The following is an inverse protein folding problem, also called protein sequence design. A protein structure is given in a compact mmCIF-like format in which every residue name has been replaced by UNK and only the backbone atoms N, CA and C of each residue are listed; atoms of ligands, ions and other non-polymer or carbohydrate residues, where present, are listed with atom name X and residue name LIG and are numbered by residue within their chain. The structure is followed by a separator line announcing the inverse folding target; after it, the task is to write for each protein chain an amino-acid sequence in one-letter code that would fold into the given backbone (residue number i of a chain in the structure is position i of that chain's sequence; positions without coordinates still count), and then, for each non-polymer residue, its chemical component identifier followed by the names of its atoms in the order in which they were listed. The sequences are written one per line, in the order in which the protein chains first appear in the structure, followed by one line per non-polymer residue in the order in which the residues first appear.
data_IF_237434853655
#
_entry.id   IF_237434853655
#
_cell.length_a   1.000
_cell.length_b   1.000
_cell.length_c   1.000
_cell.angle_alpha   90.00
_cell.angle_beta   90.00
_cell.angle_gamma   90.00
#
_symmetry.space_group_name_H-M   'P 1'
#
loop_
_entity.id
_entity.type
_entity.pdbx_description
1 polymer ?
#
# COMPACT_ATOMS: atom_id res chain seq x y z
N UNK A 1 -14.15 -10.51 -1.42
CA UNK A 1 -12.88 -9.29 -2.41
C UNK A 1 -11.93 -8.85 -1.03
N UNK A 2 -10.90 -9.26 -1.23
CA UNK A 2 -9.45 -8.74 -0.38
C UNK A 2 -9.18 -7.16 -0.78
N UNK A 3 -9.12 -6.20 -0.42
CA UNK A 3 -8.63 -5.37 -1.05
C UNK A 3 -7.19 -4.73 -0.81
N UNK A 4 -6.44 -4.83 -1.57
CA UNK A 4 -4.83 -4.79 -1.67
C UNK A 4 -4.64 -3.09 -2.01
N UNK A 5 -3.53 -2.68 -1.33
CA UNK A 5 -2.95 -1.39 -2.15
C UNK A 5 -1.44 -1.19 -2.32
N UNK A 6 -1.27 -0.97 -3.70
CA UNK A 6 0.26 -1.33 -3.71
C UNK A 6 0.97 0.23 -3.29
N UNK A 7 1.24 0.38 -2.21
CA UNK A 7 2.33 1.63 -2.19
C UNK A 7 3.31 2.38 -2.33
N UNK A 8 3.52 3.08 -3.64
CA UNK A 8 4.95 3.48 -4.22
C UNK A 8 4.92 3.14 -5.71
N UNK A 9 6.34 3.59 -6.16
CA UNK A 9 6.78 3.45 -7.83
C UNK A 9 6.75 1.94 -8.30
N UNK A 10 6.42 2.30 -9.93
CA UNK A 10 6.62 0.49 -10.18
C UNK A 10 5.83 -0.51 -9.87
N UNK A 11 4.86 -0.80 -8.81
CA UNK A 11 4.45 -1.75 -7.79
C UNK A 11 3.79 -3.12 -8.70
N UNK A 12 4.31 -3.27 -10.11
CA UNK A 12 3.64 -4.08 -10.85
C UNK A 12 4.01 -5.39 -10.38
N UNK A 13 6.04 -5.46 -10.70
CA UNK A 13 6.64 -6.59 -10.15
C UNK A 13 6.48 -7.00 -8.85
N UNK A 14 5.44 -6.13 -8.00
CA UNK A 14 5.40 -6.68 -6.50
C UNK A 14 4.20 -6.88 -6.90
N UNK A 15 3.28 -6.69 -7.03
CA UNK A 15 1.65 -7.30 -7.42
C UNK A 15 1.76 -8.65 -7.55
N UNK A 16 2.53 -8.64 -8.60
CA UNK A 16 2.90 -10.29 -9.71
C UNK A 16 3.65 -11.01 -8.87
N UNK A 17 4.57 -10.51 -7.71
CA UNK A 17 5.16 -11.39 -7.25
C UNK A 17 4.38 -11.64 -6.10
N UNK A 18 3.21 -11.08 -5.59
CA UNK A 18 2.38 -11.29 -4.37
C UNK A 18 1.95 -12.47 -5.19
N UNK A 19 1.21 -12.29 -6.10
CA UNK A 19 -0.34 -13.42 -6.83
C UNK A 19 0.96 -14.53 -6.89
N UNK A 20 2.48 -14.79 -7.06
CA UNK A 20 2.71 -16.13 -6.94
C UNK A 20 2.95 -16.80 -6.12
N UNK A 21 2.93 -16.22 -4.92
CA UNK A 21 2.80 -16.56 -3.02
C UNK A 21 1.59 -16.67 -2.79
N UNK A 22 0.62 -15.98 -2.78
CA UNK A 22 -0.86 -15.81 -2.74
C UNK A 22 -1.78 -16.59 -3.68
N UNK A 23 -2.54 -17.14 -3.15
CA UNK A 23 -4.02 -17.65 -4.09
C UNK A 23 -4.69 -16.55 -4.10
N UNK A 24 -4.64 -16.78 -5.30
CA UNK A 24 -5.56 -15.62 -6.36
C UNK A 24 -6.76 -14.89 -6.33
N UNK A 25 -7.86 -15.57 -5.26
CA UNK A 25 -9.52 -15.80 -5.22
C UNK A 25 -10.08 -14.37 -4.72
N UNK A 26 -10.11 -13.53 -5.62
CA UNK A 26 -10.97 -12.04 -5.33
C UNK A 26 -10.14 -11.10 -5.15
N UNK A 27 -9.11 -10.88 -5.45
CA UNK A 27 -8.09 -9.82 -5.56
C UNK A 27 -8.13 -8.61 -5.95
N UNK A 28 -8.68 -7.74 -5.63
CA UNK A 28 -8.51 -6.29 -6.46
C UNK A 28 -7.71 -5.22 -5.57
N UNK A 29 -6.64 -4.67 -6.51
CA UNK A 29 -5.51 -3.78 -6.24
C UNK A 29 -5.66 -2.55 -6.78
N UNK A 30 -5.31 -1.60 -5.70
CA UNK A 30 -5.26 -0.13 -5.86
C UNK A 30 -3.56 0.43 -5.77
N UNK A 31 -3.38 0.54 -6.85
CA UNK A 31 -2.07 1.56 -7.21
C UNK A 31 -1.45 2.45 -6.76
N UNK A 32 -1.14 3.31 -6.00
CA UNK A 32 -1.04 4.51 -5.28
C UNK A 32 0.50 4.64 -4.97
N UNK A 33 0.96 5.99 -6.00
CA UNK A 33 2.10 6.28 -5.97
C UNK A 33 2.76 6.50 -7.22
N UNK A 34 1.97 5.85 -8.58
CA UNK A 34 2.44 6.12 -9.71
C UNK A 34 2.39 7.40 -10.05
N UNK A 35 3.84 8.39 -10.60
CA UNK A 35 3.60 9.94 -10.75
C UNK A 35 2.93 9.56 -12.21
N UNK A 36 3.21 8.87 -13.24
CA UNK A 36 2.94 8.37 -14.42
C UNK A 36 1.79 7.78 -14.80
N UNK A 37 1.35 6.88 -13.58
CA UNK A 37 -0.12 6.41 -14.20
C UNK A 37 -0.87 7.86 -14.53
N UNK A 38 -1.72 7.86 -15.99
CA UNK A 38 -2.91 8.33 -15.90
C UNK A 38 -4.21 7.89 -14.89
N UNK A 39 -4.81 8.58 -14.39
CA UNK A 39 -6.28 8.33 -13.49
C UNK A 39 -6.61 7.37 -14.80
N UNK A 40 -6.74 6.11 -13.75
CA UNK A 40 -7.18 4.48 -14.20
C UNK A 40 -6.61 3.98 -15.58
N UNK A 41 -5.47 4.42 -15.86
CA UNK A 41 -4.86 4.00 -17.13
C UNK A 41 -2.98 3.61 -16.51
N UNK A 42 -2.70 2.58 -16.45
CA UNK A 42 -1.22 2.18 -16.21
C UNK A 42 -0.43 2.92 -18.05
N UNK A 43 0.94 3.27 -17.70
CA UNK A 43 1.17 3.82 -18.91
C UNK A 43 1.70 2.75 -19.66
N UNK A 44 2.14 2.20 -19.02
CA UNK A 44 2.74 0.66 -20.02
C UNK A 44 1.55 -0.03 -20.00
N UNK A 45 1.45 -0.40 -21.29
CA UNK A 45 0.66 -1.26 -21.91
C UNK A 45 1.02 -2.78 -21.59
N UNK A 46 2.49 -2.78 -21.62
CA UNK A 46 3.06 -4.05 -21.47
C UNK A 46 2.60 -4.21 -20.23
N UNK A 47 2.71 -3.76 -18.71
CA UNK A 47 2.46 -3.60 -17.72
C UNK A 47 1.26 -3.66 -17.23
N UNK A 48 -0.03 -2.93 -18.07
CA UNK A 48 -1.32 -2.74 -17.29
C UNK A 48 -1.79 -4.03 -18.13
N UNK A 49 -1.27 -4.74 -19.51
CA UNK A 49 -1.84 -5.75 -20.09
C UNK A 49 -1.06 -7.40 -19.32
N UNK A 50 0.42 -7.36 -18.68
CA UNK A 50 -0.17 -8.11 -17.49
C UNK A 50 -1.03 -8.47 -16.51
N UNK A 51 -1.30 -7.60 -15.91
CA UNK A 51 -2.22 -7.43 -15.07
C UNK A 51 -3.65 -7.82 -15.51
N UNK A 52 -4.07 -7.42 -16.71
CA UNK A 52 -5.37 -8.02 -17.64
C UNK A 52 -5.37 -9.40 -17.73
N UNK A 53 -4.35 -10.00 -18.20
CA UNK A 53 -3.61 -11.26 -19.02
C UNK A 53 -4.27 -12.42 -17.06
N UNK A 54 -3.33 -11.87 -16.21
CA UNK A 54 -3.78 -12.44 -15.08
C UNK A 54 -4.93 -12.38 -14.17
N UNK A 55 -6.01 -12.13 -15.32
CA UNK A 55 -6.91 -11.86 -14.83
C UNK A 55 -7.91 -10.81 -14.24
N UNK A 56 -6.81 -10.33 -13.16
CA UNK A 56 -6.92 -9.08 -12.23
C UNK A 56 -7.87 -7.95 -12.54
N UNK A 57 -8.46 -7.55 -10.99
CA UNK A 57 -8.91 -6.13 -11.05
C UNK A 57 -7.98 -5.19 -10.62
N UNK A 58 -8.41 -4.30 -11.24
CA UNK A 58 -6.73 -2.92 -10.57
C UNK A 58 -7.44 -1.51 -11.00
N UNK A 59 -7.44 -0.72 -10.07
CA UNK A 59 -7.53 0.48 -9.94
C UNK A 59 -5.72 1.62 -9.79
N UNK A 60 -5.51 2.45 -10.94
CA UNK A 60 -4.07 3.57 -10.79
C UNK A 60 -4.66 4.72 -10.49
N UNK A 61 -3.96 5.27 -9.43
CA UNK A 61 -3.96 6.36 -8.69
C UNK A 61 -2.55 7.22 -8.92
N UNK A 62 -2.56 8.69 -8.91
CA UNK A 62 -1.79 9.24 -8.67
C UNK A 62 -1.56 9.81 -7.54
N UNK A 63 -0.32 9.69 -7.21
CA UNK A 63 -0.35 10.08 -5.39
C UNK A 63 -0.37 11.43 -4.93
N UNK A 64 -1.84 12.42 -5.44
CA UNK A 64 -1.61 13.82 -4.97
C UNK A 64 -2.09 14.08 -3.78
N UNK A 65 -1.98 13.25 -2.68
CA UNK A 65 -2.71 13.56 -1.37
C UNK A 65 -4.03 13.40 -1.30
N UNK A 66 -4.78 12.93 -1.69
CA UNK A 66 -6.23 13.46 -1.86
C UNK A 66 -7.02 12.67 -1.09
N UNK A 67 -8.36 12.84 -0.29
CA UNK A 67 -8.79 12.04 0.66
C UNK A 67 -9.46 10.78 -0.46
N UNK A 68 -9.87 10.98 -1.12
CA UNK A 68 -9.77 9.39 -2.18
C UNK A 68 -8.69 8.21 -2.15
N UNK A 69 -7.11 8.45 -1.72
CA UNK A 69 -6.16 8.07 -1.49
C UNK A 69 -5.86 7.85 -0.63
N UNK A 70 -6.59 8.27 0.32
CA UNK A 70 -6.57 7.88 2.04
C UNK A 70 -7.68 6.84 2.07
N UNK A 71 -8.92 6.79 1.64
CA UNK A 71 -9.79 6.03 1.92
C UNK A 71 -9.60 4.56 1.45
N UNK A 72 -9.22 4.43 0.26
CA UNK A 72 -8.56 3.07 -0.12
C UNK A 72 -7.80 2.34 1.05
N UNK A 73 -6.35 3.20 1.76
CA UNK A 73 -5.55 2.55 2.23
C UNK A 73 -6.58 2.16 3.92
N UNK A 74 -7.43 3.27 4.07
CA UNK A 74 -7.95 3.14 5.53
C UNK A 74 -8.69 1.73 5.74
N UNK A 75 -9.13 1.18 4.04
CA UNK A 75 -10.34 0.09 4.18
C UNK A 75 -9.41 -1.35 3.50
N UNK A 76 -7.70 -0.98 3.29
CA UNK A 76 -7.13 -1.93 3.08
C UNK A 76 -7.25 -3.02 4.03
N UNK A 77 -7.09 -4.53 2.89
CA UNK A 77 -6.56 -5.63 3.89
C UNK A 77 -4.98 -5.49 4.16
N UNK A 78 -4.55 -5.29 3.04
CA UNK A 78 -3.01 -5.46 2.85
C UNK A 78 -2.41 -4.15 1.56
N UNK A 79 -1.20 -3.85 2.09
CA UNK A 79 -0.59 -2.94 1.83
C UNK A 79 1.27 -3.52 1.44
N UNK A 80 1.19 -3.20 -0.23
CA UNK A 80 2.46 -3.86 -0.39
C UNK A 80 3.33 -2.58 -0.43
N UNK A 81 4.38 -2.20 -0.05
CA UNK A 81 5.20 -1.18 -0.20
C UNK A 81 6.24 -1.15 -1.16
N UNK A 82 6.88 -0.43 -1.96
CA UNK A 82 7.71 -0.45 -3.08
C UNK A 82 8.24 0.40 -3.40
N UNK A 83 9.73 0.56 -3.61
CA UNK A 83 10.19 1.85 -3.81
C UNK A 83 10.15 3.30 -2.96
N UNK A 84 9.67 2.85 -1.77
CA UNK A 84 9.09 3.77 -0.73
C UNK A 84 10.09 4.92 -0.46
N UNK A 85 11.49 4.80 -0.78
CA UNK A 85 13.00 5.82 -0.51
C UNK A 85 12.74 7.13 -1.18
N UNK A 86 12.51 7.03 -2.40
CA UNK A 86 12.05 8.41 -3.26
C UNK A 86 10.90 8.80 -2.69
N UNK A 87 10.34 8.45 -2.08
CA UNK A 87 8.96 9.32 -1.63
C UNK A 87 8.85 9.50 -0.12
N UNK A 88 10.27 9.08 0.80
CA UNK A 88 9.80 8.92 2.03
C UNK A 88 9.19 9.78 2.81
N UNK A 89 9.18 10.90 2.57
CA UNK A 89 8.27 11.73 3.47
C UNK A 89 6.86 11.81 3.27
N UNK A 90 6.68 11.79 1.94
CA UNK A 90 5.54 11.88 1.56
C UNK A 90 4.31 10.49 1.83
N UNK A 91 5.00 9.24 1.90
CA UNK A 91 4.63 8.11 2.59
C UNK A 91 4.41 7.81 3.62
N UNK A 92 5.25 8.39 4.88
CA UNK A 92 5.16 8.63 5.73
C UNK A 92 4.11 9.69 6.56
N UNK A 93 3.52 11.13 5.81
CA UNK A 93 2.47 11.56 5.85
C UNK A 93 1.34 11.21 5.80
N UNK A 94 1.23 10.10 4.62
CA UNK A 94 0.08 9.64 3.97
C UNK A 94 -0.55 8.16 5.27
N UNK A 95 0.86 7.40 5.45
CA UNK A 95 0.58 6.37 6.23
C UNK A 95 0.40 7.33 7.90
N UNK A 96 1.13 7.89 8.47
CA UNK A 96 0.69 8.87 9.28
C UNK A 96 -1.00 9.18 9.46
N UNK A 97 -1.87 9.96 8.49
CA UNK A 97 -3.34 10.39 7.95
C UNK A 97 -3.65 9.11 8.00
N UNK A 98 -3.91 8.06 7.30
CA UNK A 98 -4.27 6.78 7.24
C UNK A 98 -4.49 5.96 8.77
N UNK A 99 -3.78 6.30 9.14
CA UNK A 99 -3.39 5.08 10.91
C UNK A 99 -4.28 5.59 11.83
N UNK A 100 -3.85 7.15 11.57
CA UNK A 100 -4.69 7.91 12.57
C UNK A 100 -6.48 8.02 12.44
N UNK A 101 -6.68 7.49 11.21
CA UNK A 101 -8.40 7.98 10.52
C UNK A 101 -8.21 5.94 10.75
N UNK A 102 -7.98 5.13 10.31
CA UNK A 102 -7.59 3.46 11.28
C UNK A 102 -8.16 3.75 12.21
N UNK A 103 -7.67 4.21 13.23
CA UNK A 103 -7.81 4.10 14.42
C UNK A 103 -8.90 3.96 14.93
N UNK A 104 -9.67 5.59 14.41
CA UNK A 104 -11.50 5.89 14.57
C UNK A 104 -12.28 5.36 13.99
N UNK A 105 -11.97 4.77 12.93
CA UNK A 105 -13.05 4.55 11.58
C UNK A 105 -12.89 2.79 11.38
N UNK A 106 -11.96 2.24 11.14
CA UNK A 106 -12.12 0.78 11.25
C UNK A 106 -10.80 0.47 12.44
N UNK A 107 -10.67 0.68 13.02
CA UNK A 107 -9.99 -0.17 14.31
C UNK A 107 -9.61 -1.66 14.26
N UNK A 108 -10.69 -2.25 14.05
CA UNK A 108 -11.49 -4.10 14.27
C UNK A 108 -10.35 -4.36 13.24
N UNK A 109 -10.26 -3.72 11.67
CA UNK A 109 -9.31 -4.68 10.89
C UNK A 109 -7.81 -4.27 10.97
N UNK A 110 -7.31 -5.85 10.74
CA UNK A 110 -5.76 -5.76 11.17
C UNK A 110 -5.15 -5.10 9.97
N UNK A 111 -3.74 -4.67 9.79
CA UNK A 111 -3.74 -4.30 8.26
C UNK A 111 -1.90 -4.79 7.54
N UNK A 112 -2.11 -5.73 7.41
CA UNK A 112 -0.53 -6.23 6.87
C UNK A 112 0.25 -5.81 5.71
N UNK A 113 1.26 -5.55 6.09
CA UNK A 113 2.14 -4.55 5.43
C UNK A 113 3.48 -5.20 4.57
N UNK A 114 3.38 -5.35 3.32
CA UNK A 114 4.50 -6.44 2.94
C UNK A 114 5.55 -6.21 2.19
N UNK A 115 6.67 -6.20 2.05
CA UNK A 115 8.07 -5.74 1.47
C UNK A 115 9.00 -6.63 0.98
N UNK A 116 9.77 -6.08 0.07
CA UNK A 116 10.43 -7.10 -0.43
C UNK A 116 11.67 -7.24 0.63
N UNK A 117 12.45 -8.87 0.83
CA UNK A 117 13.58 -8.71 1.51
C UNK A 117 14.66 -7.57 1.01
N UNK A 118 14.87 -7.23 -0.15
CA UNK A 118 15.73 -6.23 -0.55
C UNK A 118 15.68 -4.48 0.18
N UNK A 119 14.38 -4.54 0.46
CA UNK A 119 13.47 -3.41 0.92
C UNK A 119 13.38 -3.56 2.84
N UNK A 120 13.99 -4.37 3.24
CA UNK A 120 13.68 -4.48 4.54
C UNK A 120 13.96 -3.15 5.46
N UNK A 121 15.16 -2.83 5.08
CA UNK A 121 15.57 -1.57 5.97
C UNK A 121 14.50 -0.07 5.50
N UNK A 122 14.38 0.11 4.70
CA UNK A 122 13.31 1.15 3.87
C UNK A 122 11.89 0.84 4.64
N UNK A 123 11.70 -0.45 4.66
CA UNK A 123 10.36 -0.36 4.95
C UNK A 123 10.20 -0.72 7.00
N UNK A 124 11.29 -0.99 7.51
CA UNK A 124 11.43 -0.68 8.91
C UNK A 124 11.76 0.72 8.88
N UNK A 125 12.86 1.79 8.40
CA UNK A 125 12.84 3.20 8.21
C UNK A 125 11.24 3.87 8.43
N UNK A 126 10.96 3.30 7.48
CA UNK A 126 9.16 4.39 6.88
C UNK A 126 8.42 4.14 7.81
N UNK A 127 8.07 2.95 8.90
CA UNK A 127 7.15 2.83 9.99
C UNK A 127 7.97 3.11 11.39
N UNK A 128 8.96 3.20 11.31
CA UNK A 128 9.57 4.10 12.43
C UNK A 128 9.29 5.20 12.26
N UNK A 129 9.30 6.20 11.46
CA UNK A 129 9.13 7.08 11.20
C UNK A 129 7.85 7.77 11.22
N UNK A 130 7.05 6.71 10.67
CA UNK A 130 5.67 6.93 10.90
C UNK A 130 5.05 6.84 11.56
N UNK A 131 5.52 6.05 13.23
CA UNK A 131 5.12 5.88 13.92
C UNK A 131 5.83 7.03 15.42
N UNK A 132 6.98 7.19 15.16
CA UNK A 132 7.85 8.42 15.62
C UNK A 132 6.87 10.36 15.84
N UNK A 133 6.11 10.05 14.50
CA UNK A 133 4.99 11.41 14.58
C UNK A 133 3.98 11.21 14.70
N UNK A 134 3.32 10.07 15.17
CA UNK A 134 1.72 9.47 15.83
C UNK A 134 1.62 9.83 17.04
N UNK A 135 0.36 10.09 17.53
CA UNK A 135 -0.12 10.42 18.79
C UNK A 135 -0.64 9.21 19.66
N UNK A 136 -0.69 8.86 21.09
CA UNK A 136 -1.11 7.93 21.68
C UNK A 136 -2.03 6.94 21.64
N UNK A 137 -3.38 7.72 20.48
CA UNK A 137 -4.78 6.60 19.91
C UNK A 137 -3.76 5.98 19.31
N UNK A 138 -3.00 6.81 18.07
CA UNK A 138 -2.66 5.97 16.85
C UNK A 138 -1.50 4.91 16.75
N UNK A 139 -0.59 5.42 18.20
CA UNK A 139 0.55 4.30 18.00
C UNK A 139 0.00 3.08 19.11
N UNK A 140 -0.96 3.19 19.77
CA UNK A 140 -1.28 2.05 20.72
C UNK A 140 -1.58 0.96 19.23
N UNK A 141 -2.83 1.55 18.65
CA UNK A 141 -3.56 0.88 17.37
C UNK A 141 -2.60 0.33 16.19
N UNK A 142 -1.81 1.04 16.27
CA UNK A 142 -0.39 0.64 15.28
C UNK A 142 0.36 -0.29 15.57
N UNK A 143 0.36 -0.64 16.96
CA UNK A 143 1.44 -1.84 17.36
C UNK A 143 0.31 -3.12 17.61
N UNK A 144 -0.92 -2.69 17.66
CA UNK A 144 -1.73 -4.10 17.82
C UNK A 144 -2.67 -4.87 16.23
N UNK A 145 -2.57 -3.60 15.28
CA UNK A 145 -3.12 -4.16 14.46
C UNK A 145 -2.39 -3.66 13.10
N UNK A 146 -0.95 -3.60 13.27
CA UNK A 146 -0.19 -3.91 11.85
C UNK A 146 1.11 -4.75 12.13
N UNK A 147 0.81 -5.61 10.81
CA UNK A 147 1.70 -6.30 10.86
C UNK A 147 2.49 -6.43 9.43
N UNK A 148 4.06 -6.19 9.68
CA UNK A 148 5.22 -6.19 8.58
C UNK A 148 5.99 -7.55 8.29
N UNK A 149 5.41 -7.70 7.15
CA UNK A 149 5.74 -9.21 6.62
C UNK A 149 7.08 -9.35 5.31
N UNK A 150 7.70 -10.20 5.18
CA UNK A 150 8.58 -10.34 4.05
C UNK A 150 7.55 -10.86 2.92
N UNK A 151 7.67 -10.99 1.91
CA UNK A 151 7.14 -11.19 0.66
C UNK A 151 7.93 -12.61 -0.25
#
# INVERSE_FOLDING_TARGET
MKQIVVLGNDGVDMAMSYLKHHAIAQTYFTFIGDENADENFMRDEDTGNQLQKAGLQFTCRKSKGEPQDCHALVYADEVLLVDVDKRRKQCTDYLKAVFLMRAKTNAGQPLTMWYRKEEQEQALCLLKAVHQTMQEEGSAWFHQMVKLQEL
#
